data_IF_474521890081
#
_entry.id   IF_474521890081
#
_cell.length_a   1.000
_cell.length_b   1.000
_cell.length_c   1.000
_cell.angle_alpha   90.00
_cell.angle_beta   90.00
_cell.angle_gamma   90.00
#
_symmetry.space_group_name_H-M   'P 1'
#
loop_
_entity.id
_entity.type
_entity.pdbx_description
1 polymer ?
#
# COMPACT_ATOMS: atom_id res chain seq x y z
N UNK A 1 -10.37 -6.59 28.42
CA UNK A 1 -10.70 -5.20 28.33
C UNK A 1 -9.67 -4.67 27.66
N UNK A 2 -10.02 -4.91 26.59
CA UNK A 2 -8.48 -4.26 24.95
C UNK A 2 -9.25 -2.70 24.26
N UNK A 3 -10.26 -3.00 24.03
CA UNK A 3 -11.50 -1.47 23.23
C UNK A 3 -11.13 -0.09 23.93
N UNK A 4 -10.02 0.11 24.74
CA UNK A 4 -9.54 1.24 25.01
C UNK A 4 -7.73 1.40 24.71
N UNK A 5 -7.07 0.69 24.70
CA UNK A 5 -5.84 0.32 24.09
C UNK A 5 -5.46 0.58 22.43
N UNK A 6 -6.43 -0.11 21.95
CA UNK A 6 -6.29 0.23 20.27
C UNK A 6 -6.36 1.32 19.68
N UNK A 7 -7.37 1.83 19.86
CA UNK A 7 -7.78 3.29 19.61
C UNK A 7 -8.25 4.32 20.26
N UNK A 8 -7.29 5.53 20.37
CA UNK A 8 -7.59 7.15 20.81
C UNK A 8 -8.82 7.48 20.61
N UNK A 9 -9.16 7.25 19.33
CA UNK A 9 -10.28 7.87 18.94
C UNK A 9 -11.85 7.63 19.60
N UNK A 10 -12.15 6.83 20.29
CA UNK A 10 -13.03 6.01 21.74
C UNK A 10 -13.00 7.23 22.43
N UNK A 11 -11.90 7.63 23.27
CA UNK A 11 -11.22 8.72 24.22
C UNK A 11 -11.94 9.52 23.88
N UNK A 12 -11.46 10.02 22.95
CA UNK A 12 -11.52 11.69 22.27
C UNK A 12 -13.23 12.00 22.04
N UNK A 13 -13.40 10.69 21.72
CA UNK A 13 -15.03 11.33 21.41
C UNK A 13 -15.88 11.52 22.64
N UNK A 14 -15.66 10.29 23.98
CA UNK A 14 -16.40 10.33 25.21
C UNK A 14 -15.85 11.70 25.68
N UNK A 15 -14.89 12.08 25.43
CA UNK A 15 -14.21 13.02 26.55
C UNK A 15 -15.37 14.41 25.98
N UNK A 16 -15.39 14.58 24.44
CA UNK A 16 -16.23 15.27 24.04
C UNK A 16 -17.50 15.49 24.23
N UNK A 17 -18.46 14.16 24.49
CA UNK A 17 -19.70 14.10 25.17
C UNK A 17 -19.20 14.38 26.83
N UNK A 18 -18.65 14.52 27.08
CA UNK A 18 -18.42 14.67 28.79
C UNK A 18 -18.11 16.27 28.68
N UNK A 19 -17.36 16.86 27.63
CA UNK A 19 -17.85 18.70 27.66
C UNK A 19 -19.14 19.10 27.22
N UNK A 20 -19.51 18.14 25.97
CA UNK A 20 -21.24 18.92 26.17
C UNK A 20 -21.79 18.68 27.78
N UNK A 21 -22.26 17.57 28.48
CA UNK A 21 -22.82 17.93 29.44
C UNK A 21 -22.35 18.95 30.65
N UNK A 22 -21.01 18.91 30.76
CA UNK A 22 -21.22 20.04 31.48
C UNK A 22 -21.26 21.31 30.43
N UNK A 23 -20.99 21.49 29.46
CA UNK A 23 -21.12 22.86 28.68
C UNK A 23 -23.56 22.77 29.18
N UNK A 24 -24.17 22.02 28.83
CA UNK A 24 -25.46 21.45 29.72
C UNK A 24 -25.44 22.05 30.89
N UNK A 25 -24.96 21.59 31.88
CA UNK A 25 -25.17 21.93 33.35
C UNK A 25 -24.88 23.13 33.42
N UNK A 26 -24.10 23.70 32.81
CA UNK A 26 -23.47 25.10 33.33
C UNK A 26 -24.69 26.03 32.58
N UNK A 27 -25.85 25.50 31.40
CA UNK A 27 -26.70 26.22 31.00
C UNK A 27 -27.74 26.20 31.88
N UNK A 28 -27.82 24.96 32.76
CA UNK A 28 -29.10 24.73 33.37
C UNK A 28 -28.67 25.11 34.98
N UNK A 29 -27.30 25.42 35.37
CA UNK A 29 -27.34 26.00 36.81
C UNK A 29 -26.71 27.46 37.03
N UNK A 30 -26.04 27.65 35.82
CA UNK A 30 -25.32 28.93 35.28
C UNK A 30 -24.58 29.36 36.57
N UNK A 31 -23.73 28.12 37.11
CA UNK A 31 -22.66 27.53 37.63
C UNK A 31 -20.80 27.78 37.39
N UNK A 32 -20.51 28.82 37.34
CA UNK A 32 -19.25 28.98 36.46
C UNK A 32 -18.07 27.97 36.69
N UNK A 33 -18.46 27.02 37.78
CA UNK A 33 -17.26 25.43 37.62
C UNK A 33 -17.58 24.52 36.79
N UNK A 34 -18.63 24.52 36.21
CA UNK A 34 -18.60 23.67 34.73
C UNK A 34 -18.26 24.38 33.64
N UNK A 35 -18.04 25.45 33.69
CA UNK A 35 -17.24 26.12 32.58
C UNK A 35 -15.78 25.64 32.62
N UNK A 36 -15.43 25.37 33.62
CA UNK A 36 -13.47 25.03 34.04
C UNK A 36 -13.61 23.10 33.76
N UNK A 37 -15.03 22.74 34.01
CA UNK A 37 -14.91 21.15 33.72
C UNK A 37 -14.88 20.89 32.37
N UNK A 38 -15.86 21.62 31.28
CA UNK A 38 -16.14 21.42 30.27
C UNK A 38 -14.59 22.13 29.64
N UNK A 39 -14.01 22.91 29.65
CA UNK A 39 -12.69 23.70 29.38
C UNK A 39 -11.82 22.15 29.53
N UNK A 40 -11.55 21.96 30.64
CA UNK A 40 -10.34 20.94 30.94
C UNK A 40 -11.19 19.68 30.09
N UNK A 41 -12.22 19.21 29.52
CA UNK A 41 -12.30 17.94 29.01
C UNK A 41 -12.17 17.90 27.89
N UNK A 42 -12.62 19.28 27.15
CA UNK A 42 -12.22 19.85 25.71
C UNK A 42 -10.97 20.12 25.26
N UNK A 43 -9.70 20.62 26.32
CA UNK A 43 -8.61 20.43 26.18
C UNK A 43 -7.98 19.17 26.21
N UNK A 44 -7.92 18.28 26.53
CA UNK A 44 -8.16 17.19 26.81
C UNK A 44 -8.26 16.52 25.62
N UNK A 45 -9.66 16.09 25.38
CA UNK A 45 -9.50 15.63 24.22
C UNK A 45 -8.91 15.81 22.66
N UNK A 46 -8.98 18.00 23.01
CA UNK A 46 -7.75 18.20 21.88
C UNK A 46 -6.17 17.53 21.76
N UNK A 47 -5.79 17.55 22.95
CA UNK A 47 -4.79 17.00 23.47
C UNK A 47 -4.73 15.81 23.07
N UNK A 48 -5.15 14.44 23.33
CA UNK A 48 -5.14 13.32 22.46
C UNK A 48 -5.56 13.50 21.03
N UNK A 49 -6.19 14.08 20.36
CA UNK A 49 -6.55 14.59 18.70
C UNK A 49 -5.04 14.85 18.30
N UNK A 50 -4.55 15.87 19.00
CA UNK A 50 -2.97 15.85 18.39
C UNK A 50 -2.15 15.05 19.19
N UNK A 51 -2.20 14.51 19.82
CA UNK A 51 -1.11 13.41 19.98
C UNK A 51 -0.93 11.92 18.71
N UNK A 52 -2.53 11.53 18.52
CA UNK A 52 -2.99 10.73 17.58
C UNK A 52 -2.25 11.67 16.06
N UNK A 53 -2.47 13.32 16.29
CA UNK A 53 -2.33 13.84 14.49
C UNK A 53 -0.59 13.91 14.57
N UNK A 54 -0.13 14.01 15.01
CA UNK A 54 1.37 13.95 15.64
C UNK A 54 1.88 12.44 15.14
N UNK A 55 1.36 11.40 15.81
CA UNK A 55 1.51 9.98 16.04
C UNK A 55 1.21 9.06 14.86
N UNK A 56 1.63 9.31 13.50
CA UNK A 56 1.81 8.42 12.15
C UNK A 56 2.92 7.65 12.70
N UNK A 57 1.39 6.49 12.61
CA UNK A 57 2.32 4.93 12.44
C UNK A 57 3.07 4.49 12.11
N UNK A 58 3.82 2.97 12.33
CA UNK A 58 4.69 2.99 10.82
C UNK A 58 3.97 2.28 10.12
N UNK A 59 2.82 1.23 10.22
CA UNK A 59 1.69 1.01 9.55
C UNK A 59 1.38 1.96 8.12
N UNK A 60 0.97 2.99 9.00
CA UNK A 60 0.21 4.45 7.74
C UNK A 60 1.50 5.02 7.02
N UNK A 61 2.77 4.65 7.65
CA UNK A 61 3.95 5.41 6.97
C UNK A 61 4.28 4.36 5.48
N UNK A 62 3.99 2.95 5.71
CA UNK A 62 3.64 1.78 4.94
C UNK A 62 3.36 1.98 3.90
N UNK A 63 1.98 1.94 4.79
CA UNK A 63 0.47 2.29 3.41
C UNK A 63 0.40 3.74 2.78
N UNK A 64 1.40 4.52 3.34
CA UNK A 64 2.21 5.35 2.15
C UNK A 64 3.28 5.54 1.13
N UNK A 65 3.67 4.53 1.78
CA UNK A 65 5.25 4.01 0.55
C UNK A 65 4.10 3.23 -0.67
N UNK A 66 3.36 2.86 -0.34
CA UNK A 66 2.81 1.85 -1.33
C UNK A 66 1.93 2.38 -1.97
N UNK A 67 1.31 3.86 -1.53
CA UNK A 67 0.17 4.45 -1.77
C UNK A 67 1.11 5.55 -3.31
N UNK A 68 2.18 6.10 -2.38
CA UNK A 68 3.48 6.51 -3.30
C UNK A 68 3.71 5.74 -4.29
N UNK A 69 4.11 4.63 -4.32
CA UNK A 69 4.83 3.64 -4.92
C UNK A 69 3.80 3.53 -6.26
N UNK A 70 2.46 3.55 -6.16
CA UNK A 70 1.60 3.16 -6.79
C UNK A 70 1.50 4.66 -7.87
N UNK A 71 1.55 6.00 -7.35
CA UNK A 71 1.86 7.02 -7.76
C UNK A 71 2.66 7.26 -8.91
N UNK A 72 4.13 6.81 -8.47
CA UNK A 72 5.20 6.36 -9.33
C UNK A 72 5.28 6.00 -10.54
N UNK A 73 4.62 4.74 -10.06
CA UNK A 73 4.33 3.45 -11.35
C UNK A 73 3.80 4.30 -12.48
N UNK A 74 2.19 4.45 -11.80
CA UNK A 74 1.15 5.74 -12.34
C UNK A 74 2.17 6.67 -13.46
N UNK A 75 2.67 7.31 -12.94
CA UNK A 75 3.74 8.38 -13.73
C UNK A 75 4.78 7.58 -14.76
N UNK A 76 5.06 6.30 -14.92
CA UNK A 76 6.10 5.70 -15.02
C UNK A 76 7.39 6.44 -15.08
N UNK A 77 7.74 6.92 -13.42
CA UNK A 77 8.37 7.66 -13.24
C UNK A 77 9.46 6.50 -12.29
N UNK A 78 10.53 5.85 -12.86
CA UNK A 78 11.49 4.80 -12.66
C UNK A 78 12.14 5.38 -11.23
N UNK A 79 12.79 7.33 -11.69
CA UNK A 79 13.33 7.55 -10.19
C UNK A 79 12.93 7.61 -9.14
N UNK A 80 11.63 8.18 -9.31
CA UNK A 80 10.34 7.94 -7.75
C UNK A 80 10.08 6.51 -7.83
N UNK A 81 10.07 5.07 -8.30
CA UNK A 81 10.00 4.39 -7.96
C UNK A 81 11.39 4.08 -7.00
N UNK A 82 12.78 3.98 -7.20
CA UNK A 82 13.46 3.10 -7.30
C UNK A 82 14.08 4.29 -5.52
N UNK A 83 13.63 5.50 -5.52
CA UNK A 83 13.56 6.25 -4.62
C UNK A 83 12.94 5.49 -3.21
N UNK A 84 11.76 4.69 -3.53
CA UNK A 84 11.40 3.71 -2.21
C UNK A 84 11.61 2.47 -2.61
N UNK A 85 12.32 2.75 -2.99
CA UNK A 85 12.95 0.87 -2.98
C UNK A 85 14.32 1.21 -2.33
N UNK A 86 15.04 -0.14 -1.21
CA UNK A 86 16.10 -0.26 -1.24
C UNK A 86 17.09 -1.13 -2.24
N UNK A 87 18.49 -0.32 -1.92
CA UNK A 87 19.41 -0.73 -2.41
C UNK A 87 19.43 -2.41 -3.30
N UNK A 88 19.21 -2.90 -2.20
CA UNK A 88 19.07 -4.68 -2.41
C UNK A 88 18.11 -5.13 -2.33
N UNK A 89 17.07 -4.40 -3.34
CA UNK A 89 15.29 -4.99 -3.52
C UNK A 89 15.39 -6.34 -4.29
N UNK A 90 14.48 -7.07 -3.80
CA UNK A 90 14.57 -8.20 -4.35
C UNK A 90 12.72 -8.36 -4.81
N UNK A 91 13.22 -8.60 -6.12
CA UNK A 91 11.92 -9.58 -6.88
C UNK A 91 11.90 -10.79 -7.07
N UNK A 92 10.53 -11.05 -6.10
CA UNK A 92 10.50 -12.54 -5.95
C UNK A 92 9.14 -13.36 -7.03
N UNK A 93 9.23 -14.32 -7.72
CA UNK A 93 7.73 -14.64 -8.55
C UNK A 93 8.04 -16.13 -8.55
N UNK A 94 6.80 -16.98 -8.53
CA UNK A 94 7.23 -18.54 -8.82
C UNK A 94 8.74 -19.09 -8.56
N UNK A 95 9.18 -19.09 -7.09
CA UNK A 95 10.41 -19.45 -6.37
C UNK A 95 11.70 -19.08 -6.85
N UNK A 96 11.72 -18.18 -7.97
CA UNK A 96 12.92 -17.13 -9.01
C UNK A 96 12.78 -16.24 -7.74
N UNK A 97 13.94 -15.58 -7.56
CA UNK A 97 14.43 -13.98 -7.02
C UNK A 97 15.06 -13.57 -7.46
N UNK A 98 15.42 -12.02 -8.47
CA UNK A 98 15.61 -11.79 -8.79
C UNK A 98 16.92 -10.47 -7.99
N UNK A 99 18.14 -10.26 -8.38
CA UNK A 99 19.10 -9.23 -7.35
C UNK A 99 18.48 -8.10 -7.53
N UNK A 100 19.28 -7.06 -6.92
CA UNK A 100 18.94 -5.61 -6.51
C UNK A 100 18.73 -4.80 -7.97
N UNK A 101 19.98 -5.13 -8.93
CA UNK A 101 20.57 -4.03 -9.77
C UNK A 101 19.72 -4.91 -10.74
N UNK A 102 19.24 -6.46 -10.86
CA UNK A 102 18.27 -6.81 -12.31
C UNK A 102 17.14 -6.21 -11.94
N UNK A 103 16.34 -6.61 -10.37
CA UNK A 103 14.98 -5.66 -10.18
C UNK A 103 14.66 -4.21 -10.73
N UNK A 104 16.20 -3.93 -10.53
CA UNK A 104 15.89 -2.27 -11.19
C UNK A 104 15.70 -2.04 -12.42
N UNK A 105 17.29 -2.62 -13.33
CA UNK A 105 16.87 -2.85 -14.83
C UNK A 105 15.42 -3.25 -15.19
N UNK A 106 14.83 -4.39 -14.57
CA UNK A 106 13.33 -5.13 -14.98
C UNK A 106 12.61 -3.64 -14.80
N UNK A 107 12.51 -3.12 -13.67
CA UNK A 107 11.47 -2.06 -13.57
C UNK A 107 11.49 -1.01 -14.38
N UNK A 108 13.19 -0.60 -15.02
CA UNK A 108 12.87 0.18 -15.67
C UNK A 108 12.57 0.50 -17.17
N UNK A 109 13.14 -0.84 -17.73
CA UNK A 109 12.68 -1.53 -18.76
C UNK A 109 11.05 -1.23 -18.89
N UNK A 110 10.74 -1.73 -17.81
CA UNK A 110 9.04 -2.24 -18.10
C UNK A 110 8.35 -0.32 -17.79
N UNK A 111 8.64 -0.15 -16.84
CA UNK A 111 8.24 1.36 -17.30
C UNK A 111 8.46 2.53 -18.14
N UNK A 112 9.20 2.27 -18.93
CA UNK A 112 9.12 3.31 -20.22
C UNK A 112 8.81 2.48 -21.35
N UNK A 113 8.10 1.38 -20.94
CA UNK A 113 7.57 1.06 -22.35
C UNK A 113 5.61 0.56 -21.89
N UNK A 114 5.58 1.06 -20.99
CA UNK A 114 4.39 1.13 -20.45
C UNK A 114 3.72 2.28 -20.08
N UNK A 115 2.31 2.22 -20.45
CA UNK A 115 1.52 3.53 -20.21
C UNK A 115 0.46 3.24 -19.53
N UNK A 116 -0.02 3.95 -18.26
CA UNK A 116 -1.22 2.85 -17.43
C UNK A 116 -2.54 4.22 -17.39
N UNK A 117 -3.29 3.81 -17.86
CA UNK A 117 -4.47 4.71 -18.11
C UNK A 117 -5.38 4.52 -16.52
N UNK A 118 -5.36 3.73 -15.47
CA UNK A 118 -5.58 3.63 -14.13
C UNK A 118 -4.57 2.11 -13.43
N UNK A 119 -3.86 3.00 -12.19
CA UNK A 119 -4.05 1.66 -11.59
C UNK A 119 -4.68 2.06 -10.09
N UNK A 120 -5.43 0.87 -9.51
CA UNK A 120 -6.13 0.86 -8.29
C UNK A 120 -5.31 -0.05 -7.28
N UNK A 121 -5.03 0.23 -6.07
CA UNK A 121 -4.83 -0.52 -4.85
C UNK A 121 -6.11 -0.89 -4.31
N UNK A 122 -6.56 -2.34 -3.71
CA UNK A 122 -7.53 -2.71 -3.30
C UNK A 122 -7.18 -3.76 -1.84
N UNK A 123 -7.96 -3.45 -0.82
CA UNK A 123 -7.47 -4.80 0.15
C UNK A 123 -6.05 -4.67 0.65
N UNK A 124 -5.81 -3.55 0.76
CA UNK A 124 -4.11 -2.96 0.76
C UNK A 124 -4.41 -3.55 2.73
N UNK A 125 -3.46 -4.56 3.10
CA UNK A 125 -3.09 -4.71 4.52
C UNK A 125 -2.06 -4.52 4.72
N UNK A 126 -1.47 -3.82 5.67
CA UNK A 126 -0.10 -3.09 6.37
C UNK A 126 0.26 -3.73 7.39
N UNK A 127 1.15 -3.95 7.55
CA UNK A 127 1.67 -4.45 9.16
C UNK A 127 2.86 -3.77 9.33
N UNK A 128 3.75 -3.27 10.18
CA UNK A 128 4.80 -2.64 11.01
C UNK A 128 5.43 -3.94 12.19
N UNK A 129 6.35 -4.57 12.22
CA UNK A 129 6.85 -5.18 12.87
C UNK A 129 7.58 -4.13 14.29
N UNK A 130 6.96 -3.87 15.25
CA UNK A 130 7.33 -3.04 16.16
C UNK A 130 8.86 -3.18 17.18
N UNK A 131 9.28 -4.18 16.99
CA UNK A 131 10.56 -4.42 17.28
C UNK A 131 11.63 -4.87 16.11
N UNK A 132 11.51 -5.19 15.01
CA UNK A 132 12.03 -5.58 13.97
C UNK A 132 12.37 -4.96 12.84
N UNK A 133 12.07 -3.32 13.17
CA UNK A 133 12.66 -3.00 11.82
C UNK A 133 12.35 -3.13 10.32
N UNK A 134 11.22 -4.36 10.70
CA UNK A 134 10.56 -4.83 9.48
C UNK A 134 9.43 -4.56 9.41
N UNK A 135 8.66 -4.42 8.25
CA UNK A 135 7.33 -4.42 7.83
C UNK A 135 6.63 -5.83 6.65
N UNK A 136 5.34 -5.75 6.65
CA UNK A 136 4.77 -6.19 5.23
C UNK A 136 3.15 -5.32 4.48
N UNK A 137 3.60 -5.33 3.67
CA UNK A 137 1.97 -4.87 3.10
C UNK A 137 1.31 -5.69 1.82
N UNK A 138 0.10 -6.37 2.09
CA UNK A 138 -0.37 -7.17 0.72
C UNK A 138 -1.58 -6.30 0.45
N UNK A 139 -1.41 -6.40 -1.35
CA UNK A 139 -3.02 -5.70 -1.42
C UNK A 139 -2.64 -6.73 -3.15
N UNK A 140 -4.02 -5.99 -3.62
CA UNK A 140 -4.63 -6.20 -4.73
C UNK A 140 -4.10 -5.11 -5.93
N UNK A 141 -3.80 -5.19 -6.68
CA UNK A 141 -3.50 -3.91 -8.10
C UNK A 141 -4.54 -4.55 -9.22
N UNK A 142 -5.48 -3.49 -9.77
CA UNK A 142 -6.53 -3.49 -10.68
C UNK A 142 -5.37 -2.49 -11.63
N UNK A 143 -5.05 -2.66 -12.88
CA UNK A 143 -4.53 -1.53 -13.29
C UNK A 143 -5.04 -2.54 -15.11
N UNK A 144 -4.93 -0.89 -15.94
CA UNK A 144 -5.20 -0.88 -17.35
C UNK A 144 -4.65 -0.20 -17.53
N UNK A 145 -4.08 -0.19 -19.12
CA UNK A 145 -3.46 1.19 -19.99
C UNK A 145 -2.82 0.17 -20.97
N UNK A 146 -1.96 0.44 -21.50
CA UNK A 146 -1.13 -0.11 -22.87
C UNK A 146 0.57 -0.13 -23.05
N UNK A 147 1.17 -1.34 -23.81
CA UNK A 147 2.42 -1.35 -23.68
C UNK A 147 2.56 -0.89 -25.02
N UNK A 148 3.99 -0.65 -25.23
CA UNK A 148 4.66 -0.54 -26.99
C UNK A 148 5.49 -1.93 -27.05
N UNK A 149 4.74 -2.11 -28.56
CA UNK A 149 5.72 -3.19 -29.01
C UNK A 149 6.13 -2.60 -30.29
N UNK A 150 8.11 -2.41 -30.01
CA UNK A 150 8.79 -2.15 -30.92
C UNK A 150 8.67 -1.02 -31.99
N UNK A 151 8.51 -0.66 -32.70
CA UNK A 151 8.34 0.56 -33.74
C UNK A 151 6.68 0.40 -34.04
N UNK A 152 6.69 -0.35 -34.01
CA UNK A 152 5.24 -0.61 -34.82
C UNK A 152 3.80 -0.85 -34.16
N UNK A 153 3.83 -0.49 -33.15
CA UNK A 153 2.50 -0.27 -32.64
C UNK A 153 2.38 -0.42 -30.90
N UNK A 154 1.13 0.18 -30.14
CA UNK A 154 0.57 0.06 -29.04
C UNK A 154 -0.12 -1.26 -28.89
N UNK A 155 0.05 -2.02 -27.62
CA UNK A 155 -1.11 -3.15 -27.80
C UNK A 155 -1.42 -2.65 -26.19
N UNK A 156 -3.15 -2.38 -26.17
CA UNK A 156 -3.86 -2.30 -25.05
C UNK A 156 -4.06 -3.61 -24.22
N UNK A 157 -3.71 -3.83 -23.07
CA UNK A 157 -4.00 -5.00 -22.28
C UNK A 157 -5.22 -4.23 -21.42
N UNK A 158 -6.28 -5.45 -21.42
CA UNK A 158 -7.93 -4.63 -20.20
C UNK A 158 -7.38 -4.67 -19.04
N UNK A 159 -8.25 -4.67 -18.04
CA UNK A 159 -8.04 -4.63 -16.64
C UNK A 159 -7.09 -6.23 -16.13
N UNK A 160 -6.03 -5.91 -16.11
CA UNK A 160 -5.55 -7.01 -15.23
C UNK A 160 -5.52 -6.92 -13.53
N UNK A 161 -5.87 -8.29 -12.47
CA UNK A 161 -5.65 -8.19 -11.22
C UNK A 161 -5.05 -9.00 -10.76
N UNK A 162 -3.60 -8.40 -9.94
CA UNK A 162 -2.82 -9.05 -9.33
C UNK A 162 -2.51 -8.95 -8.12
N UNK A 163 -2.10 -9.94 -7.40
CA UNK A 163 -1.65 -9.96 -6.25
C UNK A 163 -0.67 -9.59 -5.36
N UNK A 164 -0.07 -8.76 -4.27
CA UNK A 164 0.93 -8.54 -4.07
C UNK A 164 1.45 -8.55 -2.67
N UNK A 165 2.60 -8.95 -2.67
CA UNK A 165 3.09 -8.66 -1.11
C UNK A 165 4.64 -7.90 -1.17
N UNK A 166 4.69 -6.80 -0.57
CA UNK A 166 6.04 -5.71 -0.10
C UNK A 166 6.20 -6.55 1.44
N UNK A 167 7.47 -6.55 1.49
CA UNK A 167 8.54 -6.49 2.45
C UNK A 167 8.93 -5.44 2.73
N UNK A 168 8.94 -4.78 3.93
CA UNK A 168 9.63 -3.32 4.03
C UNK A 168 10.79 -3.49 5.08
N UNK A 169 11.92 -2.55 5.18
CA UNK A 169 12.71 -2.49 5.76
C UNK A 169 13.04 -0.96 6.32
N UNK A 170 12.95 -0.58 7.32
CA UNK A 170 13.16 0.60 8.42
C UNK A 170 14.92 0.86 7.76
N UNK A 171 15.31 1.66 7.25
CA UNK A 171 16.77 2.44 6.65
C UNK A 171 16.91 3.32 8.09
N UNK A 172 16.17 3.88 8.72
CA UNK A 172 16.53 5.49 9.42
C UNK A 172 15.10 5.42 10.36
N UNK A 173 15.59 6.52 11.21
CA UNK A 173 14.04 6.02 12.26
C UNK A 173 13.00 6.99 11.21
N UNK A 174 11.46 6.33 10.92
CA UNK A 174 10.00 6.72 10.46
C UNK A 174 10.89 6.76 9.19
N UNK A 175 11.73 5.88 8.16
CA UNK A 175 12.15 5.78 6.98
C UNK A 175 11.59 4.67 6.47
N UNK A 176 10.45 4.07 5.97
CA UNK A 176 10.41 2.77 5.23
C UNK A 176 10.50 2.64 3.83
N UNK A 177 11.36 1.73 3.55
CA UNK A 177 11.38 1.41 1.85
C UNK A 177 11.15 -0.06 1.44
N UNK A 178 10.79 -0.40 0.46
CA UNK A 178 10.70 -2.01 -0.21
C UNK A 178 11.84 -2.57 -0.44
N UNK A 179 11.97 -3.64 0.23
CA UNK A 179 13.03 -4.37 0.35
C UNK A 179 12.56 -5.74 -0.31
N UNK A 180 11.16 -6.10 -0.45
CA UNK A 180 10.84 -7.15 -1.51
C UNK A 180 9.91 -6.90 -2.30
N UNK A 181 9.78 -7.28 -3.53
CA UNK A 181 8.40 -7.24 -4.28
C UNK A 181 8.32 -8.70 -4.07
N UNK A 182 6.89 -9.04 -4.04
CA UNK A 182 6.54 -10.83 -4.05
C UNK A 182 5.19 -10.57 -4.73
N UNK A 183 5.13 -11.41 -5.93
CA UNK A 183 3.60 -11.73 -6.43
C UNK A 183 3.33 -12.43 -6.53
N UNK A 184 2.35 -12.82 -5.41
CA UNK A 184 1.73 -13.56 -4.56
C UNK A 184 0.61 -14.47 -5.63
N UNK A 185 -0.24 -13.68 -6.25
CA UNK A 185 -1.01 -14.12 -7.72
C UNK A 185 -1.30 -13.27 -9.13
N UNK A 186 -0.90 -14.15 -10.07
CA UNK A 186 -0.93 -13.73 -11.35
C UNK A 186 -2.50 -14.44 -12.30
N UNK A 187 -2.68 -13.75 -12.72
CA UNK A 187 -3.61 -14.33 -14.25
C UNK A 187 -2.46 -15.36 -14.44
N UNK A 188 -3.41 -16.76 -14.80
CA UNK A 188 -2.80 -17.63 -15.94
C UNK A 188 -2.38 -17.43 -17.34
N UNK A 189 -3.17 -16.08 -17.65
CA UNK A 189 -3.16 -15.72 -19.19
C UNK A 189 -2.17 -14.28 -19.29
N UNK A 190 -1.90 -14.37 -18.36
CA UNK A 190 -1.07 -13.04 -18.38
C UNK A 190 0.12 -12.90 -19.28
N UNK A 191 0.22 -11.99 -20.45
CA UNK A 191 1.72 -12.52 -21.45
C UNK A 191 2.80 -11.69 -20.76
N UNK A 192 3.73 -13.01 -20.67
CA UNK A 192 4.63 -12.70 -20.05
C UNK A 192 5.71 -11.70 -21.19
N UNK A 193 6.25 -10.48 -20.79
CA UNK A 193 6.63 -9.63 -21.62
C UNK A 193 7.92 -9.67 -22.34
N UNK A 194 8.55 -10.92 -21.18
CA UNK A 194 10.13 -11.53 -21.09
C UNK A 194 9.93 -12.82 -21.90
N UNK A 195 8.78 -13.29 -22.33
CA UNK A 195 9.26 -14.48 -23.17
C UNK A 195 9.45 -14.03 -24.27
N UNK A 196 10.80 -14.11 -24.52
CA UNK A 196 11.09 -13.93 -26.13
C UNK A 196 10.31 -14.67 -27.53
N UNK A 197 10.03 -13.96 -28.49
CA UNK A 197 9.13 -14.15 -30.10
C UNK A 197 9.51 -15.51 -30.14
N UNK A 198 10.35 -16.24 -29.90
CA UNK A 198 11.08 -18.13 -30.57
C UNK A 198 10.66 -18.87 -29.38
N UNK A 199 10.06 -18.27 -28.51
CA UNK A 199 9.57 -19.63 -27.23
C UNK A 199 7.98 -20.17 -27.79
N UNK A 200 8.35 -21.30 -28.50
CA UNK A 200 7.26 -21.97 -28.97
C UNK A 200 6.05 -21.71 -27.91
N UNK A 201 4.61 -21.71 -28.32
CA UNK A 201 3.11 -21.37 -27.31
C UNK A 201 3.50 -23.02 -26.94
N UNK A 202 3.10 -22.80 -25.65
CA UNK A 202 2.70 -23.88 -24.90
C UNK A 202 1.74 -25.37 -25.69
N UNK A 203 2.16 -26.04 -25.93
CA UNK A 203 1.28 -27.47 -27.14
C UNK A 203 -0.11 -27.14 -26.08
N UNK A 204 -1.38 -27.00 -26.42
CA UNK A 204 -1.97 -26.97 -26.08
C UNK A 204 -2.60 -29.01 -25.77
N UNK A 205 -2.66 -29.03 -24.53
CA UNK A 205 -2.91 -30.60 -24.23
C UNK A 205 -4.08 -31.16 -25.69
N UNK A 206 -3.29 -32.39 -26.52
CA UNK A 206 -5.01 -32.52 -27.68
C UNK A 206 -5.72 -33.41 -26.70
N UNK A 207 -6.91 -32.02 -26.86
CA UNK A 207 -8.32 -32.93 -26.94
C UNK A 207 -8.69 -33.80 -27.77
N UNK A 208 -8.03 -34.95 -28.13
CA UNK A 208 -8.21 -36.05 -29.02
C UNK A 208 -9.46 -37.14 -28.05
N UNK A 209 -10.56 -36.65 -27.91
CA UNK A 209 -11.81 -37.35 -28.01
C UNK A 209 -11.54 -38.15 -27.30
N UNK A 210 -12.36 -39.17 -26.20
CA UNK A 210 -12.99 -40.15 -25.43
C UNK A 210 -14.02 -40.00 -25.87
N UNK A 211 -14.89 -41.04 -26.62
CA UNK A 211 -15.84 -41.71 -27.17
C UNK A 211 -16.64 -42.44 -25.73
N UNK A 212 -18.20 -42.21 -25.80
CA UNK A 212 -18.70 -42.46 -24.69
C UNK A 212 -18.20 -43.85 -23.86
#
# INVERSE_FOLDING_TARGET
>A
MELLSDDPTYLAGGLGILAVIFLVALRVTQQGKFLIWAGASLALAALLVLVEYLWVTDTERIEQVVYDLRGAVAASDAPAVFALLTPDVQFAQQGQSLSGDETRSHISARLGQTEFDFIRIIKLEANAGRQSGRGSAQFRVLAGGSYKVGAVGTLNFGTINLDFSLGFRELSPKVWRVERITLTRAPRDMPDPGRSVNESPPRLPNLKQRPF
#
